data_IF_415693539251
#
_entry.id   IF_415693539251
#
_cell.length_a   1.000
_cell.length_b   1.000
_cell.length_c   1.000
_cell.angle_alpha   90.00
_cell.angle_beta   90.00
_cell.angle_gamma   90.00
#
_symmetry.space_group_name_H-M   'P 1'
#
loop_
_entity.id
_entity.type
_entity.pdbx_description
1 polymer ?
#
# COMPACT_ATOMS: atom_id res chain seq x y z
N UNK A 1 19.80 0.28 13.31
CA UNK A 1 18.65 1.12 14.41
C UNK A 1 17.51 0.73 14.58
N UNK A 2 16.71 0.83 15.60
CA UNK A 2 15.55 0.71 15.85
C UNK A 2 14.32 1.36 14.81
N UNK A 3 13.67 0.12 14.07
CA UNK A 3 12.60 0.76 13.65
C UNK A 3 11.48 1.50 14.60
N UNK A 4 10.87 2.54 13.95
CA UNK A 4 9.75 3.40 14.44
C UNK A 4 8.52 2.33 14.22
N UNK A 5 7.40 2.71 14.99
CA UNK A 5 5.68 1.84 14.99
C UNK A 5 5.37 2.47 13.86
N UNK A 6 5.82 3.09 12.79
CA UNK A 6 4.90 3.65 11.28
C UNK A 6 5.93 2.48 10.69
N UNK A 7 7.44 2.55 10.82
CA UNK A 7 8.02 1.48 9.88
C UNK A 7 7.24 0.13 10.36
N UNK A 8 7.70 -0.39 11.29
CA UNK A 8 7.07 -1.77 11.57
C UNK A 8 5.69 -2.12 10.98
N UNK A 9 4.78 -1.26 10.70
CA UNK A 9 3.35 -0.80 10.44
C UNK A 9 3.86 -1.45 8.94
N UNK A 10 4.60 -0.58 8.13
CA UNK A 10 4.52 -1.14 6.66
C UNK A 10 5.00 -1.80 6.13
N UNK A 11 6.27 -2.34 7.18
CA UNK A 11 6.95 -3.66 7.02
C UNK A 11 6.36 -4.98 7.18
N UNK A 12 4.72 -4.48 8.07
CA UNK A 12 4.15 -5.98 8.45
C UNK A 12 3.20 -5.77 7.29
N UNK A 13 2.46 -4.57 6.67
CA UNK A 13 1.74 -4.75 5.87
C UNK A 13 2.46 -5.61 4.00
N UNK A 14 3.16 -4.65 3.87
CA UNK A 14 3.97 -5.38 2.75
C UNK A 14 3.80 -6.97 3.01
N UNK A 15 4.95 -7.33 3.98
CA UNK A 15 4.45 -8.66 4.18
C UNK A 15 3.32 -9.52 3.90
N UNK A 16 2.48 -9.03 4.74
CA UNK A 16 0.83 -9.51 4.14
C UNK A 16 0.45 -9.44 2.93
N UNK A 17 0.52 -8.64 2.52
CA UNK A 17 0.28 -8.87 1.13
C UNK A 17 1.39 -9.77 0.12
N UNK A 18 2.28 -10.10 0.38
CA UNK A 18 3.30 -10.57 0.05
C UNK A 18 2.68 -12.12 0.20
N UNK A 19 2.00 -12.61 0.98
CA UNK A 19 2.13 -13.88 1.69
C UNK A 19 0.58 -14.29 0.80
N UNK A 20 -0.58 -13.54 0.70
CA UNK A 20 -1.97 -13.94 0.60
C UNK A 20 -2.23 -13.36 -0.70
N UNK A 21 -2.01 -12.22 -1.37
CA UNK A 21 -2.22 -12.33 -2.42
C UNK A 21 -1.42 -12.64 -3.80
N UNK A 22 -2.46 -12.82 -4.67
CA UNK A 22 -2.06 -13.42 -6.22
C UNK A 22 -1.66 -12.13 -6.78
N UNK A 23 -0.44 -12.40 -7.97
CA UNK A 23 -0.24 -11.22 -9.01
C UNK A 23 -1.34 -10.93 -9.81
N UNK A 24 -1.95 -9.97 -9.84
CA UNK A 24 -3.11 -9.24 -10.61
C UNK A 24 -2.75 -9.05 -11.88
N UNK A 25 -1.65 -9.18 -12.38
CA UNK A 25 -1.54 -9.26 -13.83
C UNK A 25 -1.28 -10.98 -14.32
N UNK A 26 -0.31 -11.57 -13.77
CA UNK A 26 -0.55 -12.75 -14.17
C UNK A 26 -1.35 -14.21 -13.46
N UNK A 27 -1.87 -13.50 -12.45
CA UNK A 27 -2.50 -14.36 -11.70
C UNK A 27 -1.75 -15.58 -11.09
N UNK A 28 -0.90 -16.10 -10.89
CA UNK A 28 0.14 -16.47 -10.28
C UNK A 28 0.24 -16.37 -8.49
N UNK A 29 0.17 -17.10 -7.73
CA UNK A 29 0.36 -17.59 -6.33
C UNK A 29 2.05 -17.28 -6.25
N UNK A 30 2.19 -17.08 -4.94
CA UNK A 30 3.62 -16.86 -4.30
C UNK A 30 4.40 -16.68 -5.18
N UNK A 31 3.94 -15.75 -6.01
CA UNK A 31 5.09 -14.85 -6.83
C UNK A 31 5.56 -13.27 -5.98
N UNK A 32 4.97 -12.79 -5.92
CA UNK A 32 4.69 -11.41 -4.90
C UNK A 32 6.06 -11.31 -3.99
N UNK A 33 7.04 -10.68 -4.29
CA UNK A 33 8.05 -10.56 -3.27
C UNK A 33 7.98 -9.09 -2.95
N UNK A 34 8.98 -8.84 -1.82
CA UNK A 34 9.30 -7.46 -1.08
C UNK A 34 10.48 -6.73 -2.06
N UNK A 35 10.79 -5.50 -2.32
CA UNK A 35 11.37 -5.18 -3.01
C UNK A 35 12.41 -4.40 -1.52
N UNK A 36 13.63 -3.95 -2.44
CA UNK A 36 14.90 -3.57 -1.27
C UNK A 36 14.33 -2.70 -0.50
N UNK A 37 14.43 -2.14 0.83
CA UNK A 37 14.07 -1.30 1.29
C UNK A 37 14.39 0.15 1.01
N UNK A 38 13.76 1.24 0.59
CA UNK A 38 14.06 2.62 -0.18
C UNK A 38 13.67 2.92 -1.52
N UNK A 39 13.19 1.57 -2.49
CA UNK A 39 12.98 1.35 -3.89
C UNK A 39 12.37 2.60 -4.13
N UNK A 40 11.63 3.04 -4.70
CA UNK A 40 11.17 4.20 -4.82
C UNK A 40 10.03 3.94 -5.67
N UNK A 41 8.80 4.42 -4.77
CA UNK A 41 7.34 4.03 -5.06
C UNK A 41 6.81 2.73 -5.58
N UNK A 42 7.46 2.11 -5.38
CA UNK A 42 7.31 0.72 -5.01
C UNK A 42 7.49 -0.23 -4.46
N UNK A 43 6.67 -1.45 -3.17
CA UNK A 43 7.24 -2.14 -2.42
C UNK A 43 7.35 -4.02 -3.04
N UNK A 44 6.34 -4.13 -3.51
CA UNK A 44 6.60 -5.36 -4.41
C UNK A 44 6.58 -5.99 -5.86
N UNK A 45 7.43 -6.61 -6.23
CA UNK A 45 7.05 -7.28 -7.39
C UNK A 45 6.98 -8.94 -7.27
N UNK A 46 6.23 -9.16 -8.69
CA UNK A 46 6.41 -10.48 -8.86
C UNK A 46 7.51 -10.83 -9.45
N UNK A 47 8.21 -11.92 -9.04
CA UNK A 47 9.19 -12.13 -9.65
C UNK A 47 9.20 -13.31 -11.10
N UNK A 48 7.80 -13.78 -11.37
CA UNK A 48 7.75 -13.80 -12.42
C UNK A 48 7.21 -12.76 -13.70
N UNK A 49 6.11 -12.52 -13.72
CA UNK A 49 6.31 -11.41 -14.64
C UNK A 49 6.74 -9.93 -14.54
N UNK A 50 7.67 -9.56 -13.61
CA UNK A 50 8.25 -7.95 -13.24
C UNK A 50 6.69 -7.08 -12.99
N UNK A 51 5.57 -7.78 -12.63
CA UNK A 51 4.25 -6.53 -12.25
C UNK A 51 4.95 -6.08 -10.88
N UNK A 52 4.82 -4.44 -10.85
CA UNK A 52 5.03 -3.92 -9.77
C UNK A 52 4.03 -3.36 -8.86
N UNK A 53 3.66 -2.55 -7.71
CA UNK A 53 3.01 -2.92 -7.00
C UNK A 53 3.63 -1.76 -5.56
N UNK A 54 2.59 -0.99 -5.58
CA UNK A 54 2.78 0.03 -4.02
C UNK A 54 2.30 -0.52 -2.62
N UNK A 55 2.23 -0.85 -1.90
CA UNK A 55 1.87 -1.36 -0.53
C UNK A 55 1.64 0.36 0.38
N UNK A 56 0.48 0.02 1.05
CA UNK A 56 0.44 1.58 2.25
C UNK A 56 -0.64 0.35 3.19
N UNK A 57 0.26 0.89 4.50
CA UNK A 57 -0.49 0.58 6.15
C UNK A 57 -1.01 1.74 6.41
N UNK A 58 -2.31 1.32 7.15
CA UNK A 58 -2.70 1.92 7.96
C UNK A 58 -3.76 1.74 9.15
N UNK A 59 -3.80 2.26 10.18
CA UNK A 59 -4.26 1.45 11.26
C UNK A 59 -5.91 2.29 11.14
N UNK A 60 -6.71 1.72 11.62
CA UNK A 60 -8.16 2.13 11.66
C UNK A 60 -8.80 1.64 12.95
N UNK A 61 -10.17 1.92 13.02
CA UNK A 61 -11.07 1.27 13.85
C UNK A 61 -12.07 0.66 13.65
N UNK A 62 -11.76 0.33 12.12
CA UNK A 62 -12.98 -0.23 11.46
C UNK A 62 -12.55 -0.92 10.03
N UNK A 63 -11.76 -2.56 10.16
CA UNK A 63 -11.20 -2.53 8.75
C UNK A 63 -11.99 -3.26 7.49
N UNK A 64 -13.65 -2.49 7.70
CA UNK A 64 -14.31 -2.75 6.34
C UNK A 64 -14.55 -1.13 5.66
N UNK A 65 -13.89 -0.22 6.52
CA UNK A 65 -14.21 1.40 6.14
C UNK A 65 -12.45 2.05 5.53
N UNK A 66 -12.55 2.16 4.28
CA UNK A 66 -11.17 2.81 3.46
C UNK A 66 -11.70 4.21 3.90
N UNK A 67 -10.54 4.96 4.74
CA UNK A 67 -10.22 6.02 5.28
C UNK A 67 -10.07 7.21 4.46
N UNK A 68 -10.86 8.42 4.23
CA UNK A 68 -10.93 9.45 3.46
C UNK A 68 -9.61 9.77 2.84
N UNK A 69 -8.12 9.69 3.77
CA UNK A 69 -6.98 9.62 3.28
C UNK A 69 -6.18 9.11 3.97
N UNK A 70 -5.15 9.51 3.41
CA UNK A 70 -3.92 8.74 4.23
C UNK A 70 -2.43 9.06 3.83
N UNK A 71 -1.34 8.70 4.72
CA UNK A 71 0.18 8.85 4.62
C UNK A 71 0.35 8.41 3.58
N UNK A 72 1.23 9.29 2.70
CA UNK A 72 2.09 9.26 1.24
C UNK A 72 3.46 8.99 1.66
N UNK A 73 4.58 9.00 0.99
CA UNK A 73 5.85 8.77 0.64
C UNK A 73 6.21 10.15 0.68
N UNK A 74 7.41 10.15 -0.20
CA UNK A 74 8.20 11.56 -0.36
C UNK A 74 7.49 11.85 -1.99
N UNK A 75 7.45 13.25 -1.98
CA UNK A 75 6.52 13.97 -2.75
C UNK A 75 7.13 13.40 -3.98
N UNK A 76 8.20 14.32 -4.12
CA UNK A 76 9.05 14.33 -5.34
C UNK A 76 9.34 13.08 -6.30
N UNK A 77 9.61 12.15 -5.79
CA UNK A 77 9.60 10.66 -6.25
C UNK A 77 8.08 10.34 -6.93
N UNK A 78 7.35 10.56 -6.38
CA UNK A 78 5.60 10.08 -6.48
C UNK A 78 5.26 11.30 -8.03
N UNK A 79 5.54 12.06 -7.85
CA UNK A 79 5.28 13.15 -9.14
C UNK A 79 5.94 12.89 -10.07
N UNK A 80 7.20 12.90 -10.20
CA UNK A 80 8.15 12.55 -11.27
C UNK A 80 7.40 11.54 -12.06
N UNK A 81 7.12 10.37 -11.42
CA UNK A 81 6.10 9.34 -11.98
C UNK A 81 4.67 9.13 -12.64
N UNK A 82 4.19 10.32 -11.80
CA UNK A 82 2.73 10.87 -12.37
C UNK A 82 2.90 11.54 -13.65
N UNK A 83 4.18 12.32 -13.45
CA UNK A 83 4.49 13.65 -14.66
C UNK A 83 4.55 12.64 -15.93
N UNK A 84 5.07 11.39 -16.35
CA UNK A 84 5.47 10.62 -16.82
C UNK A 84 4.07 9.35 -17.04
N UNK A 85 3.28 9.71 -16.66
CA UNK A 85 2.37 8.41 -16.73
C UNK A 85 2.12 7.39 -15.81
N UNK A 86 3.06 6.76 -14.78
CA UNK A 86 3.65 5.77 -14.53
C UNK A 86 2.86 5.94 -13.59
N UNK A 87 1.89 5.29 -13.05
CA UNK A 87 1.40 4.42 -11.76
C UNK A 87 1.28 3.08 -11.42
N UNK A 88 1.73 2.56 -10.16
CA UNK A 88 1.85 1.77 -9.40
C UNK A 88 0.43 1.11 -8.90
N UNK A 89 0.08 0.00 -8.84
CA UNK A 89 -1.26 -0.36 -8.51
C UNK A 89 -1.39 -0.12 -6.69
N UNK A 90 -1.99 -0.21 -6.05
CA UNK A 90 -1.76 0.15 -4.78
C UNK A 90 -2.58 -0.92 -4.12
N UNK A 91 -2.12 -1.58 -3.19
CA UNK A 91 -2.18 -2.59 -2.38
C UNK A 91 -2.60 -1.54 -0.83
N UNK A 92 -3.92 -1.03 -0.18
CA UNK A 92 -4.57 -0.39 0.91
C UNK A 92 -4.45 -1.62 1.79
N UNK A 93 -3.56 -1.73 3.20
CA UNK A 93 -3.71 -2.39 4.12
C UNK A 93 -4.16 -1.46 5.39
N UNK A 94 -5.44 -2.35 6.06
CA UNK A 94 -5.93 -1.46 7.11
C UNK A 94 -6.21 -2.37 8.30
N UNK A 95 -5.16 -1.80 9.56
CA UNK A 95 -5.55 -2.99 10.39
C UNK A 95 -5.80 -2.12 11.62
N UNK A 96 -6.42 -3.11 12.75
CA UNK A 96 -6.75 -2.51 14.08
C UNK A 96 -5.71 -2.50 14.37
N UNK A 97 -5.33 -1.57 15.68
CA UNK A 97 -4.21 -1.05 16.44
C UNK A 97 -3.24 -2.27 17.26
N UNK A 98 -4.25 -3.49 17.72
CA UNK A 98 -3.45 -4.35 18.04
C UNK A 98 -3.00 -5.58 16.91
N UNK A 99 -3.75 -5.37 15.42
CA UNK A 99 -3.46 -6.21 14.27
C UNK A 99 -4.44 -7.68 14.36
N UNK A 100 -5.31 -7.63 15.68
CA UNK A 100 -5.85 -8.20 16.16
C UNK A 100 -7.02 -8.98 14.81
N UNK A 101 -7.53 -7.98 13.86
CA UNK A 101 -7.32 -8.43 12.52
C UNK A 101 -7.85 -6.64 11.41
N UNK A 102 -7.60 -7.09 9.81
CA UNK A 102 -6.77 -6.80 9.31
C UNK A 102 -8.07 -7.05 7.56
N UNK A 103 -7.71 -5.87 6.74
CA UNK A 103 -8.27 -6.57 5.31
C UNK A 103 -7.33 -5.07 4.31
N UNK A 104 -6.78 -6.11 3.78
CA UNK A 104 -6.46 -5.98 2.20
C UNK A 104 -6.84 -5.70 0.91
N UNK A 105 -7.49 -4.23 0.61
CA UNK A 105 -7.98 -3.97 -0.76
C UNK A 105 -6.63 -3.37 -1.61
N UNK A 106 -7.49 -3.43 -3.03
CA UNK A 106 -6.44 -3.02 -4.02
C UNK A 106 -7.28 -1.96 -4.99
N UNK A 107 -6.56 -1.17 -5.28
CA UNK A 107 -6.72 -0.28 -6.40
C UNK A 107 -5.63 -0.18 -7.87
N UNK A 108 -6.70 -0.72 -8.87
CA UNK A 108 -5.69 -0.92 -10.04
C UNK A 108 -4.76 0.48 -10.10
N UNK A 109 -3.77 0.42 -11.16
CA UNK A 109 -2.96 1.78 -11.56
C UNK A 109 -3.84 2.60 -12.64
N UNK A 110 -4.59 1.86 -13.41
CA UNK A 110 -5.59 2.37 -14.02
C UNK A 110 -7.03 3.45 -13.84
N UNK A 111 -7.05 3.25 -12.63
CA UNK A 111 -8.29 3.41 -11.86
C UNK A 111 -8.03 5.09 -10.50
N UNK A 112 -6.57 4.96 -10.76
CA UNK A 112 -6.09 5.87 -10.18
C UNK A 112 -5.90 7.68 -10.55
N UNK A 113 -6.01 8.61 -10.21
CA UNK A 113 -6.20 9.78 -10.29
C UNK A 113 -5.35 10.56 -9.67
N UNK A 114 -4.91 11.51 -10.77
CA UNK A 114 -3.62 12.59 -10.15
C UNK A 114 -4.32 13.28 -8.41
N UNK A 115 -5.24 14.24 -8.96
CA UNK A 115 -6.02 14.23 -7.99
C UNK A 115 -6.19 13.60 -6.62
N UNK A 116 -6.00 12.06 -6.76
CA UNK A 116 -5.53 11.62 -5.25
C UNK A 116 -4.17 11.94 -4.45
N UNK A 117 -3.27 12.52 -5.63
CA UNK A 117 -1.83 12.93 -5.14
C UNK A 117 -2.00 14.55 -4.68
N UNK A 118 -1.88 14.24 -2.78
CA UNK A 118 -1.99 15.33 -2.59
C UNK A 118 -0.19 16.14 -2.14
N UNK A 119 -0.01 17.03 -2.54
CA UNK A 119 1.65 17.46 -2.13
C UNK A 119 1.24 18.30 -0.72
N UNK A 120 2.16 18.04 0.88
CA UNK A 120 1.81 18.36 2.04
C UNK A 120 2.67 19.39 1.93
N UNK A 121 2.92 20.65 2.95
CA UNK A 121 3.48 21.50 3.02
C UNK A 121 5.59 20.51 3.46
N UNK A 122 6.37 21.26 2.91
CA UNK A 122 7.78 20.82 3.13
C UNK A 122 7.55 20.99 4.76
N UNK A 123 8.37 20.21 5.55
CA UNK A 123 8.97 20.17 6.59
C UNK A 123 9.64 21.31 7.09
N UNK A 124 9.49 21.94 8.21
CA UNK A 124 9.99 23.36 8.81
C UNK A 124 11.54 22.88 9.10
N UNK A 125 12.06 24.43 9.02
CA UNK A 125 13.99 24.36 9.22
C UNK A 125 14.27 23.70 10.40
N UNK A 126 13.58 23.63 11.17
CA UNK A 126 14.23 23.20 12.96
C UNK A 126 13.59 21.49 12.67
N UNK A 127 13.38 21.12 11.87
CA UNK A 127 12.76 19.37 11.79
C UNK A 127 13.71 18.84 11.32
N UNK A 128 14.32 17.25 11.55
CA UNK A 128 15.50 16.40 11.34
C UNK A 128 15.23 16.07 10.11
N UNK A 129 14.62 16.38 9.28
CA UNK A 129 14.53 16.38 7.69
C UNK A 129 13.72 17.31 7.18
N UNK A 130 14.23 18.92 7.66
CA UNK A 130 14.60 19.89 6.77
C UNK A 130 14.06 19.94 5.57
N UNK A 131 12.89 20.75 4.85
CA UNK A 131 12.97 20.77 3.30
C UNK A 131 12.22 19.37 2.46
N UNK A 132 12.36 18.55 3.55
CA UNK A 132 11.40 17.31 3.22
C UNK A 132 10.10 17.31 2.67
N UNK A 133 9.35 16.67 1.76
CA UNK A 133 7.91 17.17 1.60
C UNK A 133 7.34 15.45 1.18
N UNK A 134 6.25 15.52 1.93
CA UNK A 134 5.65 14.18 1.71
C UNK A 134 4.26 14.48 0.80
N UNK A 135 3.54 13.65 0.54
CA UNK A 135 1.96 13.76 0.39
C UNK A 135 1.03 13.02 1.05
N UNK A 136 -0.01 13.16 1.28
CA UNK A 136 -1.70 12.49 1.12
C UNK A 136 -1.76 11.85 0.02
N UNK A 137 -2.57 10.48 0.04
CA UNK A 137 -3.38 9.87 -0.61
C UNK A 137 -4.95 10.69 0.02
N UNK A 138 -5.49 11.31 -1.73
CA UNK A 138 -7.32 11.27 -1.05
C UNK A 138 -7.88 9.97 -1.56
N UNK A 139 -8.37 9.77 -0.45
CA UNK A 139 -8.87 8.04 -1.28
C UNK A 139 -10.40 8.56 -1.52
N UNK A 140 -11.47 9.16 -1.01
CA UNK A 140 -12.94 9.94 -1.42
C UNK A 140 -13.34 9.49 -2.15
N UNK A 141 -12.37 10.43 -3.39
CA UNK A 141 -13.17 9.62 -5.04
C UNK A 141 -13.12 8.29 -6.03
N UNK A 142 -11.97 7.56 -4.82
CA UNK A 142 -12.15 6.56 -5.94
C UNK A 142 -12.49 5.33 -4.75
N UNK A 143 -12.52 5.81 -3.37
CA UNK A 143 -13.10 4.28 -2.60
C UNK A 143 -13.76 3.18 -3.18
N UNK A 144 -15.03 3.71 -4.36
CA UNK A 144 -15.65 2.49 -4.62
C UNK A 144 -15.05 2.12 -5.67
N UNK A 145 -13.73 2.15 -6.28
CA UNK A 145 -13.31 1.41 -7.12
C UNK A 145 -12.22 0.46 -6.47
N UNK A 146 -12.08 0.64 -4.84
CA UNK A 146 -11.24 -0.60 -4.61
C UNK A 146 -11.80 -1.98 -4.42
N UNK A 147 -10.95 -2.83 -4.33
CA UNK A 147 -11.61 -4.67 -4.26
C UNK A 147 -10.93 -4.59 -2.89
N UNK A 148 -11.57 -5.21 -2.35
CA UNK A 148 -11.55 -6.29 -1.47
C UNK A 148 -10.43 -7.60 -1.71
N UNK A 149 -9.54 -7.73 -1.17
CA UNK A 149 -9.03 -9.33 -1.66
C UNK A 149 -8.40 -10.07 -0.55
N UNK A 150 -9.18 -9.31 0.47
CA UNK A 150 -8.75 -10.47 1.77
C UNK A 150 -9.39 -10.04 3.32
N UNK A 151 -9.65 -10.21 3.97
CA UNK A 151 -10.16 -9.50 5.82
C UNK A 151 -9.90 -11.05 6.72
N UNK A 152 -9.56 -10.61 7.54
CA UNK A 152 -9.38 -11.92 8.79
C UNK A 152 -10.43 -12.15 9.50
N UNK A 153 -11.34 -11.51 9.82
CA UNK A 153 -12.70 -11.98 10.44
C UNK A 153 -13.46 -12.54 9.45
N UNK A 154 -13.59 -13.56 9.72
CA UNK A 154 -14.29 -14.90 8.40
C UNK A 154 -13.30 -15.50 7.74
N UNK A 155 -12.33 -15.45 7.97
CA UNK A 155 -11.54 -16.91 6.74
C UNK A 155 -10.89 -17.66 7.88
N UNK A 156 -11.80 -19.28 7.77
CA UNK A 156 -11.22 -20.31 8.16
C UNK A 156 -10.24 -20.33 7.57
N UNK A 157 -8.90 -20.15 7.69
CA UNK A 157 -7.30 -20.30 7.35
C UNK A 157 -7.43 -21.70 6.69
N UNK A 158 -7.87 -22.50 7.05
CA UNK A 158 -7.69 -24.02 6.29
C UNK A 158 -8.41 -24.03 5.08
N UNK A 159 -9.02 -22.83 4.42
CA UNK A 159 -9.57 -22.97 2.82
C UNK A 159 -8.61 -22.36 2.15
N UNK A 160 -7.88 -21.56 2.26
CA UNK A 160 -6.80 -21.07 1.22
C UNK A 160 -5.22 -22.12 1.26
N UNK A 161 -5.76 -22.80 0.87
CA UNK A 161 -4.71 -24.34 1.26
C UNK A 161 -4.63 -25.27 -0.04
N UNK A 162 -6.22 -25.44 -0.49
CA UNK A 162 -6.44 -26.37 -1.36
C UNK A 162 -7.05 -26.31 -2.42
N UNK A 163 -6.27 -25.63 -3.77
CA UNK A 163 -6.67 -25.51 -5.22
C UNK A 163 -5.65 -26.16 -5.63
N UNK A 164 -5.48 -27.28 -6.74
CA UNK A 164 -4.54 -27.86 -7.28
C UNK A 164 -3.23 -27.29 -7.90
#
# INVERSE_FOLDING_TARGET
MARTERQSLGDWGEKKVSELCFCPSCKRSKTMKLLPPNFKCADLICDFCGYLSQVKTCTVVDVNSIPRQILGAAWEPQRERMEAAIYFSLYLVLSLKDRSDFSIYFLSKDLQEDAMFVPRKPLSSAAKRAGWQGYLLQLDNVKGRFVRLFWSAGQNLASLGQSH
#
